data_IF_278765150770
#
_entry.id   IF_278765150770
#
_cell.length_a   1.000
_cell.length_b   1.000
_cell.length_c   1.000
_cell.angle_alpha   90.00
_cell.angle_beta   90.00
_cell.angle_gamma   90.00
#
_symmetry.space_group_name_H-M   'P 1'
#
loop_
_entity.id
_entity.type
_entity.pdbx_description
1 polymer ?
#
# COMPACT_ATOMS: atom_id res chain seq x y z
N UNK A 1 38.59 -24.03 -12.67
CA UNK A 1 38.26 -22.15 -12.99
C UNK A 1 36.85 -21.45 -13.65
N UNK A 2 35.96 -21.38 -12.39
CA UNK A 2 35.05 -20.74 -12.34
C UNK A 2 34.75 -20.07 -13.33
N UNK A 3 33.69 -19.44 -14.31
CA UNK A 3 33.49 -18.68 -15.37
C UNK A 3 33.22 -17.87 -14.75
N UNK A 4 33.98 -16.13 -15.57
CA UNK A 4 33.72 -14.75 -15.27
C UNK A 4 31.94 -14.38 -14.89
N UNK A 5 31.34 -15.35 -15.54
CA UNK A 5 30.00 -15.14 -15.32
C UNK A 5 29.15 -16.00 -14.27
N UNK A 6 29.91 -17.01 -13.97
CA UNK A 6 29.40 -17.90 -12.52
C UNK A 6 29.86 -17.05 -11.34
N UNK A 7 31.13 -16.49 -11.16
CA UNK A 7 31.58 -15.00 -10.10
C UNK A 7 30.78 -14.05 -10.58
N UNK A 8 30.17 -13.84 -11.23
CA UNK A 8 29.17 -12.85 -11.78
C UNK A 8 28.29 -13.02 -10.68
N UNK A 9 27.27 -14.28 -11.13
CA UNK A 9 26.02 -15.11 -10.50
C UNK A 9 26.05 -14.83 -8.94
N UNK A 10 27.22 -15.68 -8.62
CA UNK A 10 27.30 -15.28 -7.02
C UNK A 10 27.48 -14.39 -6.15
N UNK A 11 27.82 -13.43 -6.95
CA UNK A 11 27.72 -11.67 -6.13
C UNK A 11 26.52 -11.24 -6.22
N UNK A 12 25.32 -11.53 -6.94
CA UNK A 12 23.88 -11.18 -6.97
C UNK A 12 23.20 -12.14 -6.17
N UNK A 13 22.58 -11.59 -5.15
CA UNK A 13 21.88 -11.55 -3.97
C UNK A 13 22.69 -11.70 -2.78
N UNK A 14 23.35 -11.18 -2.69
CA UNK A 14 24.29 -11.07 -1.09
C UNK A 14 23.54 -10.24 -0.25
N UNK A 15 24.10 -10.66 1.47
CA UNK A 15 22.98 -10.17 2.62
C UNK A 15 22.76 -8.88 2.49
N UNK A 16 23.80 -7.84 2.10
CA UNK A 16 23.53 -6.29 2.14
C UNK A 16 22.56 -5.88 0.84
N UNK A 17 22.33 -6.95 -0.65
CA UNK A 17 21.64 -6.63 -1.27
C UNK A 17 20.11 -6.35 -1.17
N UNK A 18 19.72 -7.95 -0.12
CA UNK A 18 18.92 -8.18 0.44
C UNK A 18 18.61 -7.19 1.55
N UNK A 19 19.52 -6.75 2.18
CA UNK A 19 19.01 -5.60 3.34
C UNK A 19 18.66 -4.38 2.62
N UNK A 20 19.01 -4.42 1.32
CA UNK A 20 18.71 -2.81 1.10
C UNK A 20 17.39 -3.38 0.22
N UNK A 21 17.52 -4.32 -0.18
CA UNK A 21 15.70 -4.56 -1.01
C UNK A 21 14.44 -4.21 0.28
N UNK A 22 15.00 -4.86 1.25
CA UNK A 22 14.56 -5.17 2.59
C UNK A 22 14.23 -3.49 3.44
N UNK A 23 15.21 -2.75 3.48
CA UNK A 23 15.35 -1.00 3.59
C UNK A 23 14.34 0.02 2.80
N UNK A 24 14.23 -0.41 1.03
CA UNK A 24 13.58 0.07 0.24
C UNK A 24 11.76 -0.04 0.14
N UNK A 25 11.76 -1.03 1.13
CA UNK A 25 10.26 -1.90 1.40
C UNK A 25 9.88 -1.07 2.72
N UNK A 26 10.50 -1.33 3.49
CA UNK A 26 10.47 -0.68 4.90
C UNK A 26 10.07 0.62 4.78
N UNK A 27 10.72 1.55 4.22
CA UNK A 27 10.75 2.77 4.41
C UNK A 27 9.60 3.87 3.63
N UNK A 28 9.66 2.87 2.05
CA UNK A 28 7.89 3.88 1.85
C UNK A 28 6.96 3.44 1.95
N UNK A 29 6.69 2.49 3.29
CA UNK A 29 5.56 2.31 3.83
C UNK A 29 5.89 2.42 5.13
N UNK A 30 7.12 2.86 5.90
CA UNK A 30 6.91 3.63 7.58
C UNK A 30 6.57 4.79 7.79
N UNK A 31 6.52 5.81 6.55
CA UNK A 31 6.29 6.88 6.54
C UNK A 31 4.88 6.98 6.23
N UNK A 32 4.43 6.20 4.86
CA UNK A 32 3.08 6.35 4.61
C UNK A 32 1.85 6.41 5.29
N UNK A 33 1.66 5.53 5.80
CA UNK A 33 0.85 5.79 7.25
C UNK A 33 0.55 5.51 8.73
N UNK A 34 1.83 6.41 9.03
CA UNK A 34 2.53 6.86 10.16
C UNK A 34 1.80 7.72 10.52
N UNK A 35 0.92 8.66 10.04
CA UNK A 35 0.10 9.47 10.39
C UNK A 35 -0.96 9.47 11.39
N UNK A 36 -2.13 7.55 10.60
CA UNK A 36 -2.83 7.50 11.30
C UNK A 36 -3.29 7.32 12.57
N UNK A 37 -2.38 6.98 13.89
CA UNK A 37 -2.54 6.63 14.87
C UNK A 37 -2.66 7.97 15.21
N UNK A 38 -1.91 9.36 15.03
CA UNK A 38 -1.53 10.66 15.10
C UNK A 38 -2.96 11.59 14.60
N UNK A 39 -4.04 11.09 14.27
CA UNK A 39 -5.11 11.94 13.56
C UNK A 39 -5.89 12.16 14.69
N UNK A 40 -6.00 12.00 15.77
CA UNK A 40 -7.17 12.09 16.94
C UNK A 40 -6.22 13.13 17.43
N UNK A 41 -4.95 13.17 17.78
CA UNK A 41 -3.71 14.27 18.18
C UNK A 41 -3.85 15.29 17.11
N UNK A 42 -3.50 14.95 15.76
CA UNK A 42 -3.84 16.17 14.93
C UNK A 42 -5.28 17.26 14.99
N UNK A 43 -5.86 16.78 14.99
CA UNK A 43 -7.31 16.66 15.32
C UNK A 43 -7.42 18.38 16.47
N UNK A 44 -6.54 17.73 17.68
CA UNK A 44 -6.55 18.31 18.61
C UNK A 44 -5.76 19.60 18.28
N UNK A 45 -4.66 19.08 18.13
CA UNK A 45 -3.44 20.61 18.26
C UNK A 45 -3.46 21.34 16.97
N UNK A 46 -4.17 21.40 15.87
CA UNK A 46 -4.65 22.17 15.05
C UNK A 46 -5.67 22.45 15.04
N UNK A 47 -7.14 22.55 15.69
CA UNK A 47 -8.38 22.49 16.15
C UNK A 47 -8.76 22.33 14.63
N UNK A 48 -8.63 21.33 14.07
CA UNK A 48 -9.09 20.56 12.59
C UNK A 48 -10.22 19.87 12.79
N UNK A 49 -11.18 19.50 12.27
CA UNK A 49 -12.08 18.35 12.33
C UNK A 49 -11.51 17.11 11.56
N UNK A 50 -11.74 15.89 11.96
CA UNK A 50 -11.34 14.94 11.76
C UNK A 50 -11.58 14.23 9.65
N UNK A 51 -12.49 14.77 9.07
CA UNK A 51 -12.34 15.11 7.86
C UNK A 51 -10.93 16.02 7.17
N UNK A 52 -10.74 17.34 7.83
CA UNK A 52 -9.43 18.18 7.75
C UNK A 52 -8.48 17.39 7.80
N UNK A 53 -7.94 16.58 9.04
CA UNK A 53 -6.99 15.77 9.20
C UNK A 53 -6.78 14.20 8.47
N UNK A 54 -7.80 13.93 7.99
CA UNK A 54 -7.95 12.47 7.18
C UNK A 54 -7.45 13.25 5.82
N UNK A 55 -7.13 14.83 5.12
CA UNK A 55 -6.45 15.38 4.18
C UNK A 55 -5.19 15.05 4.11
N UNK A 56 -4.16 14.69 5.42
CA UNK A 56 -3.10 14.93 5.29
C UNK A 56 -2.77 13.10 5.27
N UNK A 57 -3.73 12.09 5.01
CA UNK A 57 -3.67 10.72 4.10
C UNK A 57 -3.67 10.77 3.13
N UNK A 58 -5.09 11.38 2.30
CA UNK A 58 -5.55 11.83 1.02
C UNK A 58 -4.56 12.50 0.32
N UNK A 59 -4.14 13.68 0.75
CA UNK A 59 -2.93 13.76 0.14
C UNK A 59 -1.29 12.80 -0.19
N UNK A 60 -0.62 12.06 0.43
CA UNK A 60 -0.20 11.28 0.31
C UNK A 60 -0.22 10.26 -0.71
N UNK A 61 -1.95 9.45 -0.16
CA UNK A 61 -2.07 8.45 -1.32
C UNK A 61 -2.54 8.73 -2.62
N UNK A 62 -2.90 10.63 -2.69
CA UNK A 62 -2.90 10.99 -3.70
C UNK A 62 -1.85 11.56 -4.45
N UNK A 63 -0.79 11.68 -3.86
CA UNK A 63 0.71 11.69 -4.60
C UNK A 63 0.92 10.28 -5.15
N UNK A 64 0.55 9.24 -4.28
CA UNK A 64 1.26 8.00 -5.02
C UNK A 64 0.51 7.62 -6.10
N UNK A 65 -0.91 7.62 -6.23
CA UNK A 65 -1.48 7.95 -7.20
C UNK A 65 -1.13 8.47 -8.26
N UNK A 66 -0.95 9.67 -8.53
CA UNK A 66 -0.36 10.34 -9.16
C UNK A 66 1.32 9.96 -10.19
N UNK A 67 2.03 9.76 -9.32
CA UNK A 67 3.50 9.48 -9.12
C UNK A 67 3.39 7.95 -9.97
N UNK A 68 2.55 7.07 -9.72
CA UNK A 68 2.56 5.39 -9.76
C UNK A 68 1.97 5.96 -11.46
N UNK A 69 1.36 6.50 -11.93
CA UNK A 69 0.52 6.71 -13.08
C UNK A 69 1.86 7.65 -14.37
N UNK A 70 2.56 8.68 -13.61
CA UNK A 70 3.98 9.12 -14.39
C UNK A 70 4.85 8.06 -14.35
N UNK A 71 5.20 6.95 -13.89
CA UNK A 71 6.31 6.32 -13.67
C UNK A 71 5.87 4.59 -14.45
N UNK A 72 4.50 3.96 -15.00
CA UNK A 72 4.06 3.68 -15.35
C UNK A 72 4.43 4.11 -17.00
N UNK A 73 4.31 5.41 -17.41
CA UNK A 73 4.49 6.03 -18.34
C UNK A 73 6.36 6.10 -18.73
N UNK A 74 6.87 6.71 -17.87
CA UNK A 74 8.25 7.00 -18.07
C UNK A 74 9.45 6.27 -17.11
N UNK A 75 8.93 4.90 -16.04
CA UNK A 75 9.82 4.87 -15.37
C UNK A 75 10.03 3.85 -16.30
N UNK A 76 10.51 3.05 -17.42
CA UNK A 76 11.31 2.57 -18.49
C UNK A 76 12.78 3.03 -18.55
N UNK A 77 12.60 4.54 -19.09
CA UNK A 77 13.76 5.05 -19.00
C UNK A 77 15.14 5.47 -17.45
N UNK A 78 14.66 5.97 -16.75
CA UNK A 78 14.95 6.14 -15.78
C UNK A 78 16.09 4.63 -15.17
N UNK A 79 17.01 5.44 -14.55
CA UNK A 79 18.54 4.66 -13.63
C UNK A 79 18.02 3.83 -12.32
N UNK A 80 17.47 2.74 -12.60
CA UNK A 80 16.99 1.73 -11.20
C UNK A 80 17.48 2.32 -9.73
N UNK A 81 19.04 2.52 -9.42
CA UNK A 81 19.59 2.62 -8.25
C UNK A 81 19.30 4.19 -8.21
N UNK A 82 19.51 4.97 -9.17
CA UNK A 82 19.51 6.55 -8.99
C UNK A 82 18.28 6.88 -8.56
N UNK A 83 17.21 6.14 -9.24
CA UNK A 83 16.17 6.71 -8.59
C UNK A 83 15.24 6.39 -7.16
N UNK A 84 15.91 4.52 -7.29
CA UNK A 84 15.64 4.51 -5.77
C UNK A 84 16.28 5.45 -4.44
N UNK A 85 17.51 5.86 -5.02
CA UNK A 85 18.06 6.39 -3.61
C UNK A 85 17.72 8.16 -3.66
N UNK A 86 17.69 8.68 -4.58
CA UNK A 86 16.99 9.99 -4.60
C UNK A 86 15.99 10.39 -4.18
N UNK A 87 14.56 9.26 -4.54
CA UNK A 87 13.58 9.38 -4.18
C UNK A 87 13.58 9.02 -2.78
N UNK A 88 14.95 8.12 -2.07
CA UNK A 88 14.31 7.87 -0.56
C UNK A 88 14.73 9.12 0.18
N UNK A 89 15.97 9.53 -0.34
CA UNK A 89 16.28 11.17 -0.03
C UNK A 89 15.64 12.15 0.08
N UNK A 90 15.06 12.54 -0.64
CA UNK A 90 13.66 13.52 -1.01
C UNK A 90 12.75 13.21 -0.33
N UNK A 91 12.37 12.01 -0.16
CA UNK A 91 11.19 11.01 0.64
C UNK A 91 11.54 11.74 2.05
N UNK A 92 12.47 11.41 2.66
CA UNK A 92 13.27 12.02 3.94
C UNK A 92 13.29 13.20 4.30
N UNK A 93 13.54 14.17 3.58
CA UNK A 93 14.08 15.56 3.26
C UNK A 93 12.50 16.25 3.44
N UNK A 94 11.49 15.52 2.55
CA UNK A 94 9.90 15.77 2.92
C UNK A 94 9.57 15.56 4.31
N UNK A 95 9.48 14.62 4.77
CA UNK A 95 9.27 13.95 5.82
C UNK A 95 10.08 14.79 7.01
N UNK A 96 11.45 15.34 7.06
CA UNK A 96 11.22 16.08 8.18
C UNK A 96 11.00 17.39 7.75
N UNK A 97 10.53 17.59 6.80
CA UNK A 97 10.20 19.38 6.26
C UNK A 97 8.46 19.21 7.24
N UNK A 98 8.01 17.62 7.06
CA UNK A 98 6.69 17.99 7.72
C UNK A 98 6.72 18.17 9.18
N UNK A 99 8.14 17.71 9.78
CA UNK A 99 8.13 18.29 10.85
C UNK A 99 7.68 20.18 11.53
N UNK A 100 8.43 20.74 10.45
CA UNK A 100 8.39 22.18 10.47
C UNK A 100 6.98 22.88 10.16
N UNK A 101 5.60 21.70 9.89
CA UNK A 101 4.15 22.34 9.65
C UNK A 101 3.80 23.37 10.98
N UNK A 102 3.50 24.11 10.62
CA UNK A 102 2.84 25.26 11.38
C UNK A 102 1.22 25.14 11.53
N UNK A 103 0.27 24.73 9.82
CA UNK A 103 -1.38 24.71 9.58
C UNK A 103 -1.15 23.00 8.88
N UNK A 104 -2.43 22.86 8.43
CA UNK A 104 -3.10 21.20 8.46
C UNK A 104 -2.27 21.68 6.70
N UNK A 105 -2.77 22.48 6.24
CA UNK A 105 -2.46 22.86 4.55
C UNK A 105 -1.11 22.60 4.24
N UNK A 106 -0.13 23.13 4.44
CA UNK A 106 0.96 22.97 5.31
C UNK A 106 1.99 21.42 4.64
N UNK A 107 1.06 21.44 6.43
CA UNK A 107 1.73 19.91 6.50
C UNK A 107 1.13 18.67 5.03
N UNK A 108 -0.24 18.46 4.87
CA UNK A 108 -0.77 18.02 3.43
C UNK A 108 -0.04 18.26 2.55
N UNK A 109 0.54 19.65 1.88
CA UNK A 109 1.07 20.22 1.31
C UNK A 109 2.81 19.46 1.34
N UNK A 110 3.32 18.61 2.22
CA UNK A 110 4.32 18.16 2.78
C UNK A 110 3.49 16.39 2.47
N UNK A 111 2.95 16.25 2.84
CA UNK A 111 2.32 14.53 2.83
C UNK A 111 2.02 14.41 1.43
N UNK A 112 1.78 15.58 0.92
CA UNK A 112 1.50 15.32 -0.87
C UNK A 112 3.00 14.74 -1.73
N UNK A 113 3.85 15.98 -1.19
CA UNK A 113 5.25 15.81 -1.93
C UNK A 113 5.52 14.35 -1.58
N UNK A 114 5.38 13.97 -0.14
CA UNK A 114 5.69 12.50 0.44
C UNK A 114 4.79 10.86 -0.47
N UNK A 115 4.12 11.31 -0.70
CA UNK A 115 3.31 10.38 -1.49
C UNK A 115 3.59 10.56 -3.49
N UNK A 116 4.52 11.69 -4.03
CA UNK A 116 4.88 11.39 -5.12
C UNK A 116 5.84 11.16 -5.32
N UNK A 117 7.05 10.87 -3.94
CA UNK A 117 8.23 10.28 -4.30
C UNK A 117 8.24 9.00 -3.90
N UNK A 118 6.92 7.99 -3.08
CA UNK A 118 6.95 6.91 -2.63
C UNK A 118 7.01 6.08 -3.62
N UNK A 119 6.58 5.96 -4.39
CA UNK A 119 6.67 4.95 -5.76
C UNK A 119 7.72 5.24 -6.60
N UNK A 120 8.47 5.72 -6.51
CA UNK A 120 9.95 5.89 -6.79
C UNK A 120 11.11 4.96 -6.08
N UNK A 121 10.31 4.73 -4.88
CA UNK A 121 11.33 3.63 -4.09
C UNK A 121 10.52 2.35 -4.41
N UNK A 122 9.39 1.87 -4.09
CA UNK A 122 8.64 0.68 -4.41
C UNK A 122 8.28 0.67 -5.93
N UNK A 123 8.04 1.08 -6.60
CA UNK A 123 7.53 0.30 -8.24
C UNK A 123 9.18 0.18 -8.74
N UNK A 124 10.13 1.15 -8.61
CA UNK A 124 11.18 1.09 -9.24
C UNK A 124 12.40 -0.30 -8.55
N UNK A 125 12.02 -0.16 -7.13
CA UNK A 125 12.59 -1.69 -6.68
C UNK A 125 12.18 -2.84 -6.93
N UNK A 126 10.98 -2.83 -7.54
CA UNK A 126 10.21 -4.13 -8.00
C UNK A 126 10.97 -4.83 -9.15
N UNK A 127 10.74 -3.04 -9.73
CA UNK A 127 11.48 -3.73 -11.48
C UNK A 127 13.20 -3.83 -11.10
N UNK A 128 13.80 -3.31 -10.47
CA UNK A 128 15.13 -3.38 -9.92
C UNK A 128 15.43 -4.69 -9.62
N UNK A 129 14.85 -5.43 -8.77
CA UNK A 129 14.94 -6.86 -8.51
C UNK A 129 14.72 -7.62 -9.74
N UNK A 130 13.27 -7.72 -10.49
CA UNK A 130 12.98 -8.48 -11.40
C UNK A 130 14.14 -8.62 -13.21
N UNK A 131 14.93 -7.24 -12.66
CA UNK A 131 15.73 -7.28 -13.77
C UNK A 131 16.96 -7.61 -13.93
N UNK A 132 17.55 -7.22 -12.46
CA UNK A 132 18.92 -7.32 -12.37
C UNK A 132 19.37 -8.72 -11.42
N UNK A 133 18.04 -9.36 -10.75
CA UNK A 133 18.41 -10.67 -10.30
C UNK A 133 18.43 -11.87 -11.07
N UNK A 134 19.37 -13.09 -10.76
CA UNK A 134 19.18 -14.54 -11.41
C UNK A 134 17.84 -14.64 -11.05
N UNK A 135 17.32 -15.24 -12.05
CA UNK A 135 15.55 -15.75 -12.31
C UNK A 135 14.59 -16.55 -11.00
N UNK A 136 16.31 -17.39 -10.57
CA UNK A 136 15.56 -18.15 -9.48
C UNK A 136 15.75 -17.67 -8.22
N UNK A 137 16.32 -16.38 -8.14
CA UNK A 137 16.42 -15.55 -6.39
C UNK A 137 15.68 -14.55 -6.83
N UNK A 138 14.60 -14.17 -7.69
CA UNK A 138 13.84 -12.95 -7.97
C UNK A 138 12.45 -13.24 -6.34
N UNK A 139 12.51 -14.60 -6.94
CA UNK A 139 11.23 -14.78 -5.72
C UNK A 139 11.57 -14.88 -3.86
N UNK A 140 12.77 -14.95 -3.74
CA UNK A 140 13.58 -15.05 -2.27
C UNK A 140 13.66 -13.07 -2.52
N UNK A 141 14.25 -12.52 -3.48
CA UNK A 141 14.11 -11.09 -3.40
C UNK A 141 12.90 -10.46 -3.00
N UNK A 142 12.14 -10.64 -3.65
CA UNK A 142 10.43 -9.93 -3.75
C UNK A 142 9.87 -10.80 -2.64
N UNK A 143 10.46 -11.58 -1.72
CA UNK A 143 9.38 -12.20 -0.12
C UNK A 143 10.35 -10.79 0.91
N UNK A 144 11.77 -10.67 0.51
CA UNK A 144 12.41 -9.82 1.17
C UNK A 144 11.93 -8.48 1.34
N UNK A 145 11.71 -7.74 0.04
CA UNK A 145 11.04 -7.00 -0.46
C UNK A 145 9.51 -6.77 0.20
N UNK A 146 8.66 -7.56 0.17
CA UNK A 146 7.13 -7.93 1.12
C UNK A 146 7.41 -7.42 2.43
N UNK A 147 8.60 -8.66 2.85
CA UNK A 147 8.11 -8.68 4.43
C UNK A 147 8.97 -6.82 4.97
N UNK A 148 9.69 -6.09 4.15
CA UNK A 148 10.09 -5.20 4.20
C UNK A 148 8.69 -3.77 4.42
N UNK A 149 8.20 -4.67 3.31
CA UNK A 149 6.53 -3.50 3.17
C UNK A 149 6.02 -3.60 4.22
N UNK A 150 5.83 -4.67 5.10
CA UNK A 150 4.77 -5.33 6.16
C UNK A 150 5.43 -4.32 7.49
N UNK A 151 6.57 -4.57 6.99
CA UNK A 151 7.23 -4.35 8.84
C UNK A 151 7.28 -2.84 8.57
N UNK A 152 7.53 -1.73 7.53
CA UNK A 152 7.55 -0.56 8.03
C UNK A 152 6.21 -0.03 8.11
N UNK A 153 5.23 -0.71 7.35
CA UNK A 153 4.09 -0.14 7.74
C UNK A 153 3.51 -0.08 9.10
N UNK A 154 4.30 -1.25 9.83
CA UNK A 154 3.89 -1.76 11.13
C UNK A 154 4.07 -0.98 11.90
N UNK A 155 5.71 -0.62 11.79
CA UNK A 155 6.61 -0.04 12.63
C UNK A 155 6.34 1.42 12.13
N UNK A 156 5.31 2.31 11.18
CA UNK A 156 5.64 3.43 11.04
C UNK A 156 4.48 3.83 11.81
N UNK A 157 3.19 3.25 12.04
CA UNK A 157 1.99 3.35 12.67
C UNK A 157 2.46 3.29 14.44
N UNK A 158 3.52 1.98 14.91
CA UNK A 158 3.98 1.31 15.81
C UNK A 158 4.46 3.30 16.77
N UNK A 159 5.67 3.50 16.01
CA UNK A 159 6.76 4.57 16.17
C UNK A 159 5.75 5.70 16.06
N UNK A 160 4.64 5.99 15.09
CA UNK A 160 4.23 6.99 15.12
C UNK A 160 2.98 7.56 16.30
N UNK A 161 2.51 6.52 16.66
CA UNK A 161 1.45 6.80 17.68
C UNK A 161 2.34 6.62 18.98
N UNK A 162 3.65 5.60 19.25
CA UNK A 162 4.56 5.55 20.65
C UNK A 162 4.54 6.93 21.22
N UNK A 163 5.44 7.66 19.96
CA UNK A 163 6.06 8.94 20.26
C UNK A 163 5.42 9.76 20.53
N UNK A 164 4.43 9.89 19.45
CA UNK A 164 3.23 10.88 19.36
C UNK A 164 2.54 11.16 20.15
N UNK A 165 1.88 9.77 21.06
CA UNK A 165 1.31 10.26 22.56
C UNK A 165 2.10 10.45 23.43
N UNK A 166 3.45 10.59 23.69
CA UNK A 166 4.84 10.90 24.67
C UNK A 166 5.22 12.53 24.47
N UNK A 167 5.77 12.29 23.37
CA UNK A 167 6.62 13.91 23.00
C UNK A 167 5.96 14.80 21.58
N UNK A 168 4.68 14.14 21.31
CA UNK A 168 4.05 15.50 20.36
C UNK A 168 4.75 14.72 18.94
N UNK A 169 3.82 14.84 18.05
CA UNK A 169 3.47 14.70 16.61
C UNK A 169 4.89 14.65 15.56
N UNK A 170 5.41 16.28 15.84
CA UNK A 170 6.81 16.70 15.45
C UNK A 170 7.80 15.51 15.06
N UNK A 171 8.18 15.51 16.42
CA UNK A 171 9.33 14.55 16.78
C UNK A 171 9.29 13.37 16.16
N UNK A 172 8.16 12.43 15.78
CA UNK A 172 7.86 11.50 14.94
C UNK A 172 8.34 11.57 13.61
N UNK A 173 8.17 12.72 12.84
CA UNK A 173 8.85 13.05 12.03
C UNK A 173 10.04 13.66 11.21
N UNK A 174 10.68 13.98 12.40
CA UNK A 174 11.74 14.16 12.58
C UNK A 174 12.81 12.90 12.75
N UNK A 175 12.51 11.76 13.19
CA UNK A 175 12.61 10.23 14.13
C UNK A 175 12.77 9.94 12.19
N UNK A 176 11.54 9.63 11.63
CA UNK A 176 11.38 9.07 10.70
C UNK A 176 11.98 9.70 9.37
N UNK A 177 12.54 10.79 9.09
CA UNK A 177 13.17 11.57 8.06
C UNK A 177 14.66 10.77 8.57
N UNK A 178 15.47 11.07 9.78
CA UNK A 178 16.76 10.99 10.02
C UNK A 178 16.64 9.87 9.38
N UNK A 179 15.96 8.22 10.17
CA UNK A 179 16.20 6.88 9.56
C UNK A 179 15.97 6.89 7.75
N UNK A 180 15.14 7.59 7.62
CA UNK A 180 14.91 7.83 6.15
C UNK A 180 16.39 7.75 5.60
N UNK A 181 16.99 9.02 5.86
CA UNK A 181 18.33 9.37 5.45
C UNK A 181 19.35 8.35 5.59
N UNK A 182 19.43 7.90 6.92
CA UNK A 182 20.10 6.77 7.31
C UNK A 182 19.92 5.45 6.02
N UNK A 183 18.91 5.06 6.03
CA UNK A 183 18.75 4.49 5.17
C UNK A 183 18.76 4.42 3.79
N UNK A 184 18.85 5.47 3.25
CA UNK A 184 19.02 6.11 2.08
C UNK A 184 20.61 6.15 1.58
N UNK A 185 21.29 6.41 2.69
CA UNK A 185 23.05 6.59 2.90
C UNK A 185 22.65 4.60 2.29
N UNK A 186 22.37 4.29 3.54
CA UNK A 186 22.51 2.57 3.87
C UNK A 186 22.80 2.10 1.70
N UNK A 187 21.61 1.79 1.50
CA UNK A 187 20.90 1.71 -0.07
C UNK A 187 22.55 1.95 -0.54
N UNK A 188 22.16 3.39 -0.84
CA UNK A 188 23.17 3.50 -1.77
C UNK A 188 24.60 2.67 -1.68
N UNK A 189 25.15 2.37 -0.77
CA UNK A 189 26.42 1.84 -0.68
C UNK A 189 25.93 -0.10 -0.75
N UNK A 190 24.89 -0.15 -0.60
CA UNK A 190 24.39 -1.67 -0.76
C UNK A 190 23.72 -1.87 -1.80
N UNK A 191 23.31 -1.01 -2.59
CA UNK A 191 22.75 -1.64 -3.69
C UNK A 191 23.39 -1.20 -5.09
N UNK A 192 23.74 -2.54 -5.34
CA UNK A 192 24.35 -2.29 -6.85
C UNK A 192 24.19 -1.42 -7.77
N UNK A 193 25.26 -0.61 -8.72
CA UNK A 193 24.40 0.17 -10.09
C UNK A 193 23.62 -1.25 -10.85
N UNK A 194 22.66 -0.73 -11.43
CA UNK A 194 22.09 -1.22 -12.92
C UNK A 194 22.57 -1.72 -13.85
N UNK A 195 22.86 -2.83 -14.03
CA UNK A 195 23.84 -3.05 -15.06
C UNK A 195 22.97 -3.28 -16.73
N UNK A 196 21.58 -3.68 -16.54
CA UNK A 196 20.77 -3.40 -18.02
C UNK A 196 20.26 -2.14 -18.13
N UNK A 197 21.30 -1.35 -19.16
CA UNK A 197 20.99 -0.53 -20.18
C UNK A 197 19.69 -1.08 -21.20
N UNK A 198 18.47 -1.00 -20.52
CA UNK A 198 17.57 -1.10 -21.78
C UNK A 198 17.66 0.15 -22.84
N UNK A 199 17.60 -0.86 -23.76
CA UNK A 199 17.45 -0.07 -25.34
C UNK A 199 15.90 0.80 -25.40
N UNK A 200 16.10 1.77 -25.15
CA UNK A 200 14.26 1.82 -24.76
C UNK A 200 13.87 1.74 -26.44
N UNK A 201 12.30 0.39 -26.27
CA UNK A 201 12.01 0.13 -27.28
C UNK A 201 11.36 1.28 -28.15
N UNK A 202 11.33 1.00 -29.41
CA UNK A 202 10.75 2.22 -30.19
C UNK A 202 9.03 2.41 -29.29
N UNK A 203 9.00 3.56 -28.72
CA UNK A 203 8.21 3.77 -28.09
C UNK A 203 6.50 3.64 -29.22
N UNK A 204 5.33 2.33 -28.97
CA UNK A 204 4.57 2.71 -29.47
C UNK A 204 3.80 3.38 -28.83
N UNK A 205 2.73 4.03 -29.45
CA UNK A 205 2.02 5.04 -28.47
C UNK A 205 1.47 4.19 -27.51
N UNK A 206 1.99 5.43 -26.37
CA UNK A 206 1.79 4.98 -25.18
C UNK A 206 0.34 4.81 -24.49
N UNK A 207 -0.63 5.73 -25.15
CA UNK A 207 -1.99 5.68 -25.26
C UNK A 207 -2.47 4.47 -26.00
N UNK A 208 -2.13 3.89 -26.94
CA UNK A 208 -3.07 2.45 -27.42
C UNK A 208 -3.09 1.19 -26.15
N UNK A 209 -1.79 1.01 -25.13
CA UNK A 209 -2.65 0.10 -24.46
C UNK A 209 -2.93 0.50 -23.19
N UNK A 210 -3.33 2.12 -22.74
CA UNK A 210 -3.90 2.08 -21.83
C UNK A 210 -5.55 2.17 -22.33
N UNK A 211 -5.88 2.67 -23.56
CA UNK A 211 -7.13 2.63 -24.02
C UNK A 211 -7.79 1.53 -24.31
N UNK A 212 -6.89 0.36 -24.35
CA UNK A 212 -7.13 -0.82 -24.58
C UNK A 212 -7.38 -1.40 -23.10
N UNK A 213 -7.12 -1.23 -22.45
CA UNK A 213 -7.16 -1.29 -20.92
C UNK A 213 -8.59 -0.88 -20.53
N UNK A 214 -8.59 0.19 -20.86
CA UNK A 214 -9.75 1.30 -20.44
C UNK A 214 -11.18 0.12 -20.86
N UNK A 215 -11.07 -0.74 -22.59
CA UNK A 215 -12.40 -0.97 -23.16
C UNK A 215 -12.73 -2.45 -22.65
N UNK A 216 -11.54 -3.34 -21.61
CA UNK A 216 -11.56 -4.05 -21.12
C UNK A 216 -12.58 -3.89 -19.44
N UNK A 217 -13.81 -4.62 -19.70
CA UNK A 217 -14.86 -4.71 -18.75
C UNK A 217 -14.16 -5.27 -17.22
N UNK A 218 -13.28 -6.55 -17.60
CA UNK A 218 -12.56 -7.06 -16.86
C UNK A 218 -11.61 -6.58 -15.99
N UNK A 219 -11.05 -5.51 -16.35
CA UNK A 219 -9.71 -4.89 -16.24
C UNK A 219 -10.36 -3.57 -15.10
N UNK A 220 -11.26 -2.63 -15.65
CA UNK A 220 -12.60 -1.68 -15.25
C UNK A 220 -12.79 -2.22 -13.72
N UNK A 221 -13.59 -3.47 -13.87
CA UNK A 221 -13.74 -4.20 -12.55
C UNK A 221 -12.76 -4.21 -11.66
N UNK A 222 -11.64 -4.93 -11.50
CA UNK A 222 -10.51 -4.90 -10.87
C UNK A 222 -10.02 -3.77 -10.66
N UNK A 223 -9.86 -2.72 -11.39
CA UNK A 223 -9.73 -1.23 -10.82
C UNK A 223 -10.54 -0.72 -10.03
N UNK A 224 -11.92 -0.79 -9.99
CA UNK A 224 -12.76 -0.77 -8.79
C UNK A 224 -13.06 -1.43 -7.89
N UNK A 225 -12.48 -2.52 -7.79
CA UNK A 225 -12.42 -3.65 -6.63
C UNK A 225 -11.19 -3.34 -5.81
N UNK A 226 -9.74 -2.98 -6.51
CA UNK A 226 -8.90 -2.16 -6.30
C UNK A 226 -8.94 -0.76 -5.17
N UNK A 227 -9.87 -0.03 -6.27
CA UNK A 227 -10.39 0.93 -5.43
C UNK A 227 -11.14 0.94 -4.01
N UNK A 228 -11.76 0.14 -3.73
CA UNK A 228 -13.00 -0.01 -2.70
C UNK A 228 -11.78 -0.72 -2.14
N UNK A 229 -10.78 -1.57 -1.90
CA UNK A 229 -10.21 -2.35 -1.33
C UNK A 229 -9.14 -1.65 -0.52
N UNK A 230 -8.47 -0.21 -0.93
CA UNK A 230 -7.60 0.60 -0.04
C UNK A 230 -8.64 1.94 -0.03
N UNK A 231 -9.66 2.02 0.09
CA UNK A 231 -11.30 2.67 1.19
C UNK A 231 -11.16 2.21 2.24
N UNK A 232 -11.89 0.85 2.28
CA UNK A 232 -11.45 0.21 3.29
C UNK A 232 -10.90 0.13 4.11
N UNK A 233 -9.75 0.23 3.53
CA UNK A 233 -8.47 0.08 4.74
C UNK A 233 -7.99 1.54 5.24
N UNK A 234 -8.04 2.60 4.82
CA UNK A 234 -7.58 3.80 4.93
C UNK A 234 -8.83 4.00 5.76
N UNK A 235 -10.00 4.40 4.98
CA UNK A 235 -11.33 4.43 6.27
C UNK A 235 -11.36 3.92 7.30
N UNK A 236 -11.28 2.23 7.66
CA UNK A 236 -11.33 1.86 9.26
C UNK A 236 -10.23 2.15 9.94
N UNK A 237 -8.85 2.35 8.97
CA UNK A 237 -7.97 2.08 10.20
C UNK A 237 -7.59 4.00 10.58
N UNK A 238 -8.20 4.87 9.91
CA UNK A 238 -8.27 6.16 10.47
C UNK A 238 -8.55 6.81 10.72
N UNK A 239 -10.27 5.95 11.01
CA UNK A 239 -11.41 6.48 11.78
C UNK A 239 -11.56 6.08 12.81
N UNK A 240 -11.33 4.50 13.25
CA UNK A 240 -11.78 3.78 14.24
C UNK A 240 -10.54 4.25 15.37
N UNK A 241 -9.23 5.55 14.86
CA UNK A 241 -8.71 5.81 16.11
C UNK A 241 -9.40 6.94 16.74
N UNK A 242 -10.36 7.66 16.18
CA UNK A 242 -11.28 8.69 16.87
C UNK A 242 -12.33 7.98 17.48
N UNK A 243 -13.13 6.64 17.22
CA UNK A 243 -13.47 6.12 18.10
C UNK A 243 -13.20 5.55 19.34
N UNK A 244 -12.08 5.07 18.92
CA UNK A 244 -11.16 4.47 20.54
C UNK A 244 -10.99 5.46 21.40
N UNK A 245 -10.60 6.57 21.19
CA UNK A 245 -10.41 7.87 21.85
C UNK A 245 -11.52 8.45 22.41
N UNK A 246 -13.07 8.22 21.54
CA UNK A 246 -14.20 8.71 22.82
C UNK A 246 -14.15 7.62 23.25
N UNK A 247 -15.36 7.94 24.36
CA UNK A 247 -16.02 7.06 25.26
C UNK A 247 -16.79 5.89 24.55
N UNK A 248 -17.11 4.67 24.93
CA UNK A 248 -16.80 3.97 25.94
C UNK A 248 -14.67 3.61 26.32
N UNK A 249 -14.05 3.99 25.21
CA UNK A 249 -13.09 3.13 25.14
C UNK A 249 -11.65 4.28 25.73
N UNK A 250 -12.02 5.33 25.36
CA UNK A 250 -10.72 6.22 26.10
C UNK A 250 -9.49 5.55 26.02
N UNK A 251 -8.87 5.25 24.82
CA UNK A 251 -7.69 4.78 24.65
C UNK A 251 -6.73 6.04 24.68
N UNK A 252 -5.48 5.97 24.74
CA UNK A 252 -4.45 6.58 24.73
C UNK A 252 -3.40 6.23 22.99
N UNK A 253 -3.08 7.36 22.83
CA UNK A 253 -2.58 7.60 21.36
C UNK A 253 -2.02 6.07 21.29
N UNK A 254 -1.08 5.76 22.40
CA UNK A 254 -0.11 4.83 22.78
C UNK A 254 -0.77 3.23 22.49
N UNK A 255 -2.21 3.00 23.15
CA UNK A 255 -2.98 2.03 22.88
C UNK A 255 -3.24 1.76 21.54
N UNK A 256 -3.73 2.78 21.22
CA UNK A 256 -4.23 2.49 19.75
C UNK A 256 -2.45 2.04 18.98
N UNK A 257 -2.03 2.60 19.22
CA UNK A 257 -0.64 2.35 18.21
C UNK A 257 -0.60 0.74 18.54
N UNK A 258 -0.67 0.11 19.18
CA UNK A 258 -0.19 -1.40 20.29
C UNK A 258 -1.71 -1.82 19.28
N UNK A 259 -2.73 -1.35 19.06
CA UNK A 259 -3.76 -1.89 18.47
C UNK A 259 -3.59 -2.27 16.56
N UNK A 260 -2.60 -1.43 16.16
CA UNK A 260 -2.53 -1.85 14.52
C UNK A 260 -1.41 -3.11 14.55
N UNK A 261 -1.21 -3.87 15.99
CA UNK A 261 -0.70 -5.07 15.41
C UNK A 261 -1.27 -6.07 15.11
N UNK A 262 -2.65 -5.79 14.76
CA UNK A 262 -3.58 -6.69 14.17
C UNK A 262 -3.73 -6.26 12.60
N UNK A 263 -2.94 -5.77 12.09
CA UNK A 263 -2.00 -5.13 10.83
C UNK A 263 -1.32 -6.74 10.09
N UNK A 264 -0.68 -7.38 11.28
CA UNK A 264 0.31 -8.41 11.30
C UNK A 264 -0.57 -9.31 10.88
N UNK A 265 -2.21 -9.85 11.11
CA UNK A 265 -2.57 -10.86 10.90
C UNK A 265 -3.14 -10.78 9.29
N UNK A 266 -3.31 -9.90 8.72
CA UNK A 266 -3.05 -9.61 7.27
C UNK A 266 -2.09 -10.04 6.74
N UNK A 267 -0.93 -10.31 7.24
CA UNK A 267 0.39 -10.54 6.46
C UNK A 267 0.20 -12.18 6.58
N UNK A 268 -0.40 -12.59 7.66
CA UNK A 268 -0.35 -14.10 7.69
C UNK A 268 -1.24 -14.71 6.99
N UNK A 269 -2.23 -14.06 6.91
CA UNK A 269 -3.48 -14.26 5.73
C UNK A 269 -2.88 -14.31 4.45
N UNK A 270 -1.97 -13.44 3.98
CA UNK A 270 -1.52 -12.94 2.67
C UNK A 270 -0.81 -14.54 2.19
N UNK A 271 0.04 -15.01 3.25
CA UNK A 271 0.70 -16.57 2.84
C UNK A 271 0.29 -17.48 2.61
N UNK A 272 -0.63 -17.63 3.62
CA UNK A 272 -1.44 -18.31 3.10
C UNK A 272 -2.91 -19.16 2.12
N UNK A 273 -2.94 -17.03 1.65
CA UNK A 273 -4.07 -17.10 0.44
C UNK A 273 -3.67 -17.80 -0.82
N UNK A 274 -2.24 -17.75 -1.12
CA UNK A 274 -2.32 -18.66 -2.42
C UNK A 274 -2.52 -20.03 -2.27
N UNK A 275 -2.26 -20.62 -1.64
CA UNK A 275 -2.59 -22.40 -1.65
C UNK A 275 -4.00 -22.51 -1.37
N UNK A 276 -4.80 -22.00 -0.42
CA UNK A 276 -6.20 -21.66 -0.54
C UNK A 276 -6.95 -21.19 -2.19
N UNK A 277 -6.02 -20.06 -2.83
CA UNK A 277 -6.89 -19.65 -3.90
C UNK A 277 -6.35 -20.72 -5.24
N UNK A 278 -5.86 -21.25 -5.00
CA UNK A 278 -5.18 -22.30 -6.47
C UNK A 278 -6.78 -23.52 -6.01
N UNK A 279 -6.97 -23.57 -4.83
CA UNK A 279 -7.91 -24.18 -4.61
C UNK A 279 -9.50 -23.99 -4.69
N UNK A 280 -9.46 -22.67 -4.98
CA UNK A 280 -11.35 -21.87 -4.78
C UNK A 280 -11.48 -21.27 -5.84
N UNK A 281 -10.44 -21.01 -6.73
CA UNK A 281 -10.47 -19.66 -7.61
C UNK A 281 -10.29 -18.33 -6.94
N UNK A 282 -10.20 -17.44 -8.43
CA UNK A 282 -9.65 -16.05 -7.76
C UNK A 282 -11.42 -15.83 -7.55
N UNK A 283 -12.41 -16.19 -8.08
CA UNK A 283 -13.56 -14.77 -8.08
C UNK A 283 -14.05 -15.46 -6.58
N UNK A 284 -14.15 -16.80 -6.09
CA UNK A 284 -14.78 -17.43 -5.00
C UNK A 284 -13.57 -16.92 -3.91
N UNK A 285 -12.66 -16.95 -4.04
CA UNK A 285 -12.10 -16.35 -3.19
C UNK A 285 -12.10 -14.94 -2.71
N UNK A 286 -11.87 -13.78 -3.39
CA UNK A 286 -12.30 -12.14 -3.47
C UNK A 286 -13.62 -12.06 -3.02
N UNK A 287 -14.69 -13.06 -3.02
CA UNK A 287 -15.95 -13.01 -2.31
C UNK A 287 -16.00 -13.08 -1.12
N UNK A 288 -15.43 -14.15 -0.93
CA UNK A 288 -14.59 -14.64 0.76
C UNK A 288 -14.19 -13.53 1.40
N UNK A 289 -13.14 -12.87 1.05
CA UNK A 289 -12.53 -11.71 1.55
C UNK A 289 -13.21 -10.76 1.58
N UNK A 290 -14.08 -10.05 0.67
CA UNK A 290 -15.09 -9.13 0.90
C UNK A 290 -15.84 -9.73 2.08
N UNK A 291 -16.27 -10.94 2.21
CA UNK A 291 -17.35 -11.21 3.03
C UNK A 291 -16.79 -10.97 4.55
N UNK A 292 -14.77 -11.66 4.39
CA UNK A 292 -14.35 -11.36 5.61
C UNK A 292 -14.03 -9.93 5.85
N UNK A 293 -14.22 -9.10 4.84
CA UNK A 293 -14.39 -7.50 5.37
C UNK A 293 -15.48 -6.88 6.52
N UNK A 294 -16.74 -7.42 5.74
CA UNK A 294 -17.75 -7.32 6.21
C UNK A 294 -18.15 -7.34 7.79
N UNK A 295 -17.61 -9.25 7.54
CA UNK A 295 -17.84 -9.37 9.59
C UNK A 295 -16.82 -8.50 10.14
N UNK A 296 -15.84 -8.58 9.27
CA UNK A 296 -14.82 -7.45 10.51
C UNK A 296 -15.45 -6.22 10.90
N UNK A 297 -15.65 -5.00 9.72
CA UNK A 297 -16.48 -3.89 10.16
C UNK A 297 -17.42 -3.95 10.85
N UNK A 298 -18.27 -4.99 10.31
CA UNK A 298 -19.42 -4.97 11.44
C UNK A 298 -19.08 -5.31 12.76
N UNK A 299 -18.47 -6.20 13.18
CA UNK A 299 -17.76 -6.66 14.67
C UNK A 299 -16.90 -5.60 15.41
N UNK A 300 -16.74 -4.11 14.34
CA UNK A 300 -15.98 -3.01 15.20
C UNK A 300 -17.56 -1.95 15.93
N UNK A 301 -18.37 -2.75 15.34
CA UNK A 301 -19.51 -1.88 16.12
C UNK A 301 -19.96 -2.38 17.46
N UNK A 302 -19.20 -3.71 18.00
CA UNK A 302 -19.91 -3.70 19.46
C UNK A 302 -18.70 -3.04 20.00
N UNK A 303 -19.16 -2.38 21.35
CA UNK A 303 -18.35 -1.68 22.31
C UNK A 303 -17.52 -2.63 23.08
N UNK A 304 -17.08 -3.86 22.70
CA UNK A 304 -15.94 -4.23 23.72
C UNK A 304 -14.91 -4.03 22.63
N UNK A 305 -13.50 -4.24 23.23
CA UNK A 305 -12.15 -4.00 22.93
C UNK A 305 -11.87 -5.10 22.35
N UNK A 306 -11.92 -5.78 22.78
CA UNK A 306 -11.14 -7.20 22.15
C UNK A 306 -11.72 -7.56 20.70
N UNK A 307 -13.51 -7.61 20.67
CA UNK A 307 -14.16 -7.59 19.58
C UNK A 307 -13.71 -7.09 18.50
N UNK A 308 -13.55 -5.43 19.08
CA UNK A 308 -13.17 -4.31 17.89
C UNK A 308 -11.81 -5.01 17.61
N UNK A 309 -10.63 -4.72 18.44
CA UNK A 309 -9.64 -5.65 17.71
C UNK A 309 -9.89 -6.82 16.97
N UNK A 310 -10.41 -7.40 17.32
CA UNK A 310 -10.54 -9.26 16.04
C UNK A 310 -11.18 -8.74 15.05
N UNK A 311 -12.30 -7.51 15.26
CA UNK A 311 -13.14 -7.19 13.65
C UNK A 311 -12.11 -6.27 13.00
N UNK A 312 -10.88 -5.66 13.22
CA UNK A 312 -9.85 -5.04 12.73
C UNK A 312 -9.12 -6.24 12.16
N UNK A 313 -8.46 -7.02 12.78
CA UNK A 313 -7.77 -8.30 12.47
C UNK A 313 -8.70 -8.96 10.93
N UNK A 314 -9.49 -9.31 11.42
CA UNK A 314 -10.32 -9.67 10.52
C UNK A 314 -10.61 -9.24 9.07
N UNK A 315 -11.10 -7.95 8.72
CA UNK A 315 -11.20 -6.99 7.93
C UNK A 315 -9.77 -6.35 7.07
N UNK A 316 -8.59 -6.57 8.32
CA UNK A 316 -7.15 -6.42 7.22
C UNK A 316 -7.14 -7.70 6.56
N UNK A 317 -7.55 -8.58 6.83
CA UNK A 317 -6.92 -9.85 6.56
C UNK A 317 -7.91 -9.97 5.35
N UNK A 318 -8.84 -9.66 5.18
CA UNK A 318 -9.90 -9.58 4.21
C UNK A 318 -9.33 -8.85 2.79
N UNK A 319 -9.15 -7.63 3.27
CA UNK A 319 -8.55 -6.34 2.80
C UNK A 319 -6.94 -7.02 1.85
N UNK A 320 -6.16 -7.58 2.44
CA UNK A 320 -5.00 -8.22 1.65
C UNK A 320 -5.10 -9.54 1.20
N UNK A 321 -6.32 -10.10 1.44
CA UNK A 321 -6.39 -11.72 0.60
C UNK A 321 -7.28 -10.61 -0.42
N UNK A 322 -7.68 -10.24 -0.68
CA UNK A 322 -8.42 -9.47 -1.64
C UNK A 322 -7.51 -8.84 -2.62
N UNK A 323 -6.30 -8.25 -2.41
CA UNK A 323 -5.40 -7.84 -2.78
C UNK A 323 -4.74 -8.81 -3.71
N UNK A 324 -4.50 -10.32 -3.17
CA UNK A 324 -3.49 -11.12 -3.71
C UNK A 324 -4.60 -11.48 -4.94
N UNK A 325 -5.87 -11.64 -4.58
CA UNK A 325 -6.90 -12.10 -5.52
C UNK A 325 -6.76 -10.98 -7.19
N UNK A 326 -6.71 -9.41 -6.88
CA UNK A 326 -6.83 -8.89 -7.27
C UNK A 326 -5.07 -8.29 -8.56
N UNK A 327 -4.46 -8.70 -8.11
CA UNK A 327 -2.89 -8.73 -8.53
C UNK A 327 -3.25 -9.67 -9.44
N UNK A 328 -3.62 -11.16 -9.04
CA UNK A 328 -3.21 -12.47 -9.62
C UNK A 328 -4.23 -12.06 -10.91
N UNK A 329 -5.56 -11.45 -10.51
CA UNK A 329 -6.53 -11.61 -11.77
C UNK A 329 -6.19 -10.59 -12.81
N UNK A 330 -5.39 -9.67 -12.20
CA UNK A 330 -5.05 -8.15 -13.14
C UNK A 330 -3.93 -9.34 -14.10
N UNK A 331 -2.80 -10.14 -13.40
CA UNK A 331 -1.81 -10.35 -14.29
C UNK A 331 -2.59 -11.39 -15.66
N UNK A 332 -3.78 -12.13 -15.24
CA UNK A 332 -4.28 -12.53 -16.11
C UNK A 332 -5.62 -12.60 -16.91
N UNK A 333 -5.70 -11.32 -16.72
CA UNK A 333 -6.61 -10.24 -17.66
C UNK A 333 -6.33 -9.30 -18.52
N UNK A 334 -4.98 -8.90 -18.05
CA UNK A 334 -4.31 -8.10 -19.03
C UNK A 334 -3.76 -8.48 -20.34
N UNK A 335 -3.97 -8.52 -21.33
CA UNK A 335 -3.24 -8.68 -22.66
C UNK A 335 -1.95 -8.25 -22.43
N UNK A 336 -1.16 -9.30 -23.51
CA UNK A 336 0.88 -9.36 -23.05
C UNK A 336 1.21 -7.99 -23.06
N UNK A 337 0.87 -6.81 -24.43
CA UNK A 337 1.53 -5.75 -24.54
C UNK A 337 0.72 -4.35 -23.62
N UNK A 338 -0.04 -4.78 -22.44
CA UNK A 338 -0.94 -3.84 -21.45
C UNK A 338 -0.68 -3.95 -20.55
N UNK A 339 0.41 -5.38 -20.04
CA UNK A 339 0.30 -5.56 -18.30
C UNK A 339 0.52 -4.45 -17.92
N UNK A 340 2.03 -3.81 -18.17
CA UNK A 340 2.58 -2.81 -17.09
C UNK A 340 1.42 -1.34 -17.13
N UNK A 341 0.67 -1.00 -18.34
CA UNK A 341 -0.45 0.19 -18.25
C UNK A 341 -1.35 -0.90 -17.29
N UNK A 342 -1.69 -1.68 -17.46
CA UNK A 342 -2.74 -2.40 -16.57
C UNK A 342 -2.44 -1.80 -15.01
N UNK A 343 -0.96 -2.50 -14.10
CA UNK A 343 -0.58 -2.38 -13.26
C UNK A 343 -0.71 -1.44 -13.21
N UNK A 344 -0.04 -0.46 -13.37
CA UNK A 344 -0.36 1.33 -13.18
C UNK A 344 -1.42 2.11 -12.79
N UNK A 345 -2.48 1.82 -13.55
CA UNK A 345 -3.77 1.86 -13.48
C UNK A 345 -4.76 1.58 -12.70
N UNK A 346 -3.99 0.49 -12.78
CA UNK A 346 -4.49 -0.48 -10.89
C UNK A 346 -4.11 -0.28 -9.58
N UNK A 347 -2.88 0.17 -9.89
CA UNK A 347 -1.59 1.41 -8.79
C UNK A 347 -2.95 2.91 -8.69
N UNK A 348 -3.07 3.12 -9.38
CA UNK A 348 -3.97 4.73 -9.52
C UNK A 348 -4.78 4.43 -8.75
N UNK A 349 -5.63 3.62 -9.82
CA UNK A 349 -7.35 3.39 -9.38
C UNK A 349 -7.10 2.80 -7.39
N UNK A 350 -6.48 1.97 -7.04
CA UNK A 350 -6.24 1.85 -5.52
C UNK A 350 -5.76 2.97 -4.76
N UNK A 351 -5.00 3.66 -5.14
CA UNK A 351 -4.55 4.75 -4.39
C UNK A 351 -5.79 5.85 -4.36
N UNK A 352 -6.17 6.07 -5.01
CA UNK A 352 -7.06 7.65 -5.61
C UNK A 352 -8.31 6.68 -4.27
N UNK A 353 -8.73 5.47 -4.39
CA UNK A 353 -9.63 5.01 -2.97
C UNK A 353 -9.00 4.86 -1.83
N UNK A 354 -7.94 5.26 -1.72
CA UNK A 354 -7.18 5.44 -0.22
C UNK A 354 -7.72 6.80 0.00
N UNK A 355 -7.35 7.33 -1.13
CA UNK A 355 -7.63 9.54 -1.01
C UNK A 355 -8.67 9.06 -0.45
N UNK A 356 -9.85 8.99 -1.45
CA UNK A 356 -11.52 9.43 -0.89
C UNK A 356 -11.13 8.45 0.68
N UNK A 357 -10.97 7.62 1.05
CA UNK A 357 -11.03 7.01 2.35
C UNK A 357 -10.43 7.52 3.08
N UNK A 358 -9.70 8.54 3.01
CA UNK A 358 -9.14 9.62 3.85
C UNK A 358 -9.82 10.78 4.20
N UNK A 359 -11.01 11.32 3.58
CA UNK A 359 -11.68 11.99 3.76
C UNK A 359 -12.83 12.05 3.41
N UNK A 360 -13.51 11.31 3.12
CA UNK A 360 -14.93 10.92 2.63
C UNK A 360 -16.04 10.36 4.00
N UNK A 361 -14.94 9.40 4.76
CA UNK A 361 -15.50 9.12 6.17
C UNK A 361 -15.92 10.31 7.27
N UNK A 362 -15.04 11.12 7.37
CA UNK A 362 -14.83 12.26 8.06
C UNK A 362 -15.92 13.28 7.98
N UNK A 363 -16.55 13.15 6.51
CA UNK A 363 -17.85 13.95 6.28
C UNK A 363 -19.19 13.59 6.59
N UNK A 364 -18.83 11.54 6.98
CA UNK A 364 -20.41 10.96 7.43
C UNK A 364 -20.05 10.93 9.12
N UNK A 365 -18.93 10.87 9.31
CA UNK A 365 -18.58 11.46 11.16
C UNK A 365 -19.28 12.39 11.84
N UNK A 366 -19.47 13.18 11.63
CA UNK A 366 -20.06 14.52 11.64
C UNK A 366 -21.61 13.99 11.99
N UNK A 367 -21.70 13.07 11.41
CA UNK A 367 -23.48 12.64 11.06
C UNK A 367 -23.84 12.21 11.80
N UNK A 368 -22.95 10.88 11.94
CA UNK A 368 -23.31 9.44 12.67
C UNK A 368 -22.04 8.96 13.13
N UNK A 369 -21.01 9.53 13.29
CA UNK A 369 -19.88 9.11 14.27
C UNK A 369 -19.65 7.84 13.36
N UNK A 370 -18.82 6.46 14.30
CA UNK A 370 -18.50 5.51 13.54
C UNK A 370 -19.35 4.80 13.26
N UNK A 371 -21.05 4.45 13.67
CA UNK A 371 -21.50 3.44 12.82
C UNK A 371 -21.77 4.04 11.11
N UNK A 372 -21.97 5.48 11.09
CA UNK A 372 -21.92 6.12 9.68
C UNK A 372 -20.78 5.64 8.94
N UNK A 373 -19.20 5.85 9.19
CA UNK A 373 -18.06 5.19 8.84
C UNK A 373 -17.77 4.05 8.08
N UNK A 374 -18.42 3.17 9.26
CA UNK A 374 -19.14 1.55 9.23
C UNK A 374 -19.90 1.42 8.17
N UNK A 375 -21.04 1.72 7.90
CA UNK A 375 -22.19 1.84 7.08
C UNK A 375 -21.62 2.35 5.62
N UNK A 376 -21.28 3.08 5.61
CA UNK A 376 -20.15 3.94 4.15
C UNK A 376 -19.19 2.96 3.50
N UNK A 377 -18.71 2.46 4.85
CA UNK A 377 -18.05 1.22 4.01
C UNK A 377 -17.95 -0.15 3.64
N UNK A 378 -19.38 -0.42 4.70
CA UNK A 378 -19.86 -1.33 4.07
C UNK A 378 -20.67 -1.55 2.65
N UNK A 379 -20.97 -0.17 2.76
CA UNK A 379 -21.50 -0.08 1.30
C UNK A 379 -20.41 -0.17 -0.05
N UNK A 380 -19.29 0.04 0.35
CA UNK A 380 -17.81 0.71 -1.20
C UNK A 380 -17.37 -1.29 -0.74
N UNK A 381 -18.18 -2.35 0.05
CA UNK A 381 -17.55 -3.16 -0.07
C UNK A 381 -18.56 -4.41 -0.71
N UNK A 382 -19.75 -4.05 -0.41
CA UNK A 382 -20.36 -4.50 -1.15
C UNK A 382 -20.52 -4.39 -2.57
N UNK A 383 -20.23 -2.79 -3.26
CA UNK A 383 -20.20 -2.38 -5.12
C UNK A 383 -19.26 -3.14 -5.11
N UNK A 384 -17.75 -4.06 -4.42
CA UNK A 384 -16.79 -4.28 -4.39
C UNK A 384 -17.27 -6.08 -4.85
N UNK A 385 -17.66 -6.46 -3.75
CA UNK A 385 -18.59 -7.93 -4.41
C UNK A 385 -19.11 -7.98 -5.58
N UNK A 386 -20.05 -7.06 -5.90
CA UNK A 386 -21.08 -7.18 -6.85
C UNK A 386 -19.77 -7.20 -7.77
N UNK A 387 -19.39 -5.76 -8.36
CA UNK A 387 -18.20 -5.82 -8.97
C UNK A 387 -17.75 -7.28 -9.51
N UNK A 388 -17.16 -7.81 -8.55
CA UNK A 388 -16.26 -8.88 -8.32
C UNK A 388 -17.33 -10.36 -8.91
N UNK A 389 -18.48 -10.01 -8.83
CA UNK A 389 -19.31 -11.17 -8.85
C UNK A 389 -19.56 -11.14 -10.39
N UNK A 390 -20.01 -10.16 -11.37
CA UNK A 390 -20.36 -9.62 -12.35
C UNK A 390 -19.06 -9.34 -13.40
N UNK A 391 -18.06 -9.02 -12.77
CA UNK A 391 -16.82 -8.20 -13.53
C UNK A 391 -16.09 -9.36 -13.51
N UNK A 392 -15.79 -10.39 -13.25
CA UNK A 392 -15.10 -11.88 -13.26
C UNK A 392 -15.67 -12.95 -13.38
N UNK A 393 -16.54 -13.06 -14.53
CA UNK A 393 -17.29 -14.18 -14.79
C UNK A 393 -16.32 -14.82 -15.67
N UNK A 394 -16.05 -15.76 -15.66
CA UNK A 394 -14.78 -17.01 -16.06
C UNK A 394 -15.71 -17.11 -17.45
N UNK A 395 -15.22 -16.79 -18.44
CA UNK A 395 -15.50 -16.89 -20.10
C UNK A 395 -15.80 -18.98 -20.41
N UNK A 396 -16.73 -19.29 -20.07
CA UNK A 396 -16.78 -20.48 -20.25
C UNK A 396 -15.91 -21.44 -21.48
N UNK A 397 -14.70 -21.90 -20.86
CA UNK A 397 -13.91 -22.28 -21.81
C UNK A 397 -12.72 -22.23 -21.53
N UNK A 398 -12.36 -22.68 -20.25
CA UNK A 398 -10.79 -23.13 -19.32
C UNK A 398 -11.47 -24.55 -18.54
N UNK A 399 -11.31 -25.89 -19.21
CA UNK A 399 -11.27 -26.77 -18.74
C UNK A 399 -10.54 -27.96 -19.85
N UNK A 400 -9.45 -28.01 -20.05
CA UNK A 400 -8.63 -28.58 -20.51
C UNK A 400 -8.01 -29.11 -19.04
N UNK A 401 -7.97 -30.08 -18.64
CA UNK A 401 -6.96 -30.81 -17.74
C UNK A 401 -5.60 -30.47 -18.59
N UNK A 402 -4.63 -29.96 -17.96
CA UNK A 402 -3.29 -30.41 -18.95
C UNK A 402 -2.66 -31.42 -18.75
N UNK A 403 -2.38 -32.45 -19.77
CA UNK A 403 -1.97 -34.11 -19.50
C UNK A 403 -1.10 -34.14 -18.72
N UNK A 404 -0.71 -35.01 -17.67
CA UNK A 404 0.08 -35.09 -16.66
C UNK A 404 1.63 -36.31 -17.70
#
# INVERSE_FOLDING_TARGET
MVSPLEEKTELRGGAGQLLAVFLCGTLAFLDLYCVQPLLPLLSRVMHASESAVGLTISAATLGVAVSAMLLAVFGERLDRKRTIVISMTALALSTLMTSTAHNLVQLAMWRLLEGLLTPGIFIITIAYVTEEWPALQVPRAMSVYVAGTVFGGFVGRVSGGLLGGRVGWRPVFVLLGVLGLCGAAATQWLLRPATMRRVAKKAESIWTPVMRNLRSTRLLATFAIGFCMLFTLVSVFSYITFYLTEAPFLLSTDAISWLFSVYLFGLVATLIAGTVLAKVGLRAGMLAAVGCCLVGVGLTLIHLLPVVALGLAVASSGVFVAQVCANSFLRDAAPAGGRVSAAGMYICSYYIGGTVGGVLPGLVWRMAGWPGCAGLTCGFLVIAGVTAFFGWREKNGWAEPVPV
#
